data_IF_877507905793
#
_entry.id   IF_877507905793
#
_cell.length_a   1.000
_cell.length_b   1.000
_cell.length_c   1.000
_cell.angle_alpha   90.00
_cell.angle_beta   90.00
_cell.angle_gamma   90.00
#
_symmetry.space_group_name_H-M   'P 1'
#
loop_
_entity.id
_entity.type
_entity.pdbx_description
1 polymer ?
#
# COMPACT_ATOMS: atom_id res chain seq x y z
N UNK A 1 -12.66 -13.70 -39.49
CA UNK A 1 -11.98 -15.08 -38.99
C UNK A 1 -12.02 -14.89 -37.75
N UNK A 2 -11.96 -16.01 -36.90
CA UNK A 2 -11.77 -16.72 -35.66
C UNK A 2 -11.11 -17.05 -35.38
N UNK A 3 -9.98 -16.74 -34.11
CA UNK A 3 -8.60 -17.22 -33.72
C UNK A 3 -8.80 -17.56 -32.29
N UNK A 4 -8.45 -19.34 -31.85
CA UNK A 4 -8.44 -19.46 -30.56
C UNK A 4 -7.14 -19.18 -30.23
N UNK A 5 -6.69 -18.41 -28.72
CA UNK A 5 -5.20 -18.65 -28.45
C UNK A 5 -4.83 -18.85 -27.00
N UNK A 6 -4.07 -19.98 -27.01
CA UNK A 6 -3.34 -20.11 -25.65
C UNK A 6 -2.94 -18.98 -25.05
N UNK A 7 -3.27 -19.05 -23.39
CA UNK A 7 -3.32 -17.85 -22.77
C UNK A 7 -4.57 -17.22 -22.04
N UNK A 8 -4.49 -16.69 -21.06
CA UNK A 8 -5.19 -15.63 -20.57
C UNK A 8 -4.60 -13.89 -20.88
N UNK A 9 -5.96 -12.74 -21.44
CA UNK A 9 -5.20 -12.01 -21.81
C UNK A 9 -4.17 -11.50 -23.17
N UNK A 10 -3.61 -12.60 -24.00
CA UNK A 10 -2.91 -12.28 -24.85
C UNK A 10 -3.02 -11.34 -25.37
N UNK A 11 -1.77 -10.63 -25.87
CA UNK A 11 -1.60 -9.43 -26.85
C UNK A 11 -1.42 -10.24 -28.40
N UNK A 12 -2.45 -9.90 -29.07
CA UNK A 12 -2.98 -10.18 -30.30
C UNK A 12 -2.58 -9.31 -31.76
N UNK A 13 -1.87 -9.58 -32.73
CA UNK A 13 -1.52 -8.88 -33.92
C UNK A 13 -2.00 -9.77 -35.07
N UNK A 14 -2.26 -9.05 -35.97
CA UNK A 14 -2.52 -9.59 -37.02
C UNK A 14 -2.17 -8.83 -38.06
N UNK A 15 -1.63 -9.58 -39.32
CA UNK A 15 -1.50 -8.32 -40.61
C UNK A 15 -0.98 -9.35 -41.63
N UNK A 16 -1.69 -8.92 -42.32
CA UNK A 16 -2.63 -7.65 -42.49
C UNK A 16 -3.87 -7.90 -42.35
N UNK A 17 -4.30 -7.08 -41.18
CA UNK A 17 -5.55 -7.31 -40.96
C UNK A 17 -5.75 -6.42 -39.62
N UNK A 18 -6.91 -6.32 -39.25
CA UNK A 18 -7.30 -5.62 -37.81
C UNK A 18 -8.42 -6.65 -37.22
N UNK A 19 -7.82 -6.75 -36.04
CA UNK A 19 -8.80 -7.51 -34.64
C UNK A 19 -10.10 -6.54 -34.24
N UNK A 20 -11.11 -7.02 -34.86
CA UNK A 20 -12.65 -6.49 -34.32
C UNK A 20 -13.00 -6.78 -32.89
N UNK A 21 -12.59 -8.11 -32.41
CA UNK A 21 -13.16 -8.43 -31.02
C UNK A 21 -12.00 -8.85 -30.81
N UNK A 22 -12.03 -9.18 -29.05
CA UNK A 22 -11.05 -10.10 -28.06
C UNK A 22 -11.72 -10.21 -27.23
N UNK A 23 -12.00 -11.90 -26.88
CA UNK A 23 -12.41 -12.09 -25.66
C UNK A 23 -11.40 -13.21 -24.72
N UNK A 24 -11.80 -13.24 -23.43
CA UNK A 24 -10.83 -14.37 -23.25
C UNK A 24 -12.06 -15.00 -22.25
N UNK A 25 -12.13 -16.95 -22.31
CA UNK A 25 -12.78 -17.52 -22.17
C UNK A 25 -12.33 -18.91 -21.41
N UNK A 26 -12.46 -19.56 -20.39
CA UNK A 26 -11.63 -20.55 -20.03
C UNK A 26 -10.40 -21.08 -20.15
N UNK A 27 -9.36 -19.85 -19.94
CA UNK A 27 -8.13 -19.74 -19.75
C UNK A 27 -7.25 -19.26 -21.36
N UNK A 28 -8.37 -19.08 -21.96
CA UNK A 28 -8.44 -19.21 -23.62
C UNK A 28 -8.28 -17.66 -24.26
N UNK A 29 -7.61 -16.85 -24.86
CA UNK A 29 -8.05 -15.70 -25.79
C UNK A 29 -8.50 -15.81 -26.80
N UNK A 30 -10.12 -15.61 -27.40
CA UNK A 30 -10.55 -15.77 -28.47
C UNK A 30 -10.51 -14.38 -28.98
N UNK A 31 -9.96 -14.14 -30.58
CA UNK A 31 -10.03 -12.71 -31.38
C UNK A 31 -10.79 -13.29 -32.83
N UNK A 32 -11.34 -12.17 -32.53
CA UNK A 32 -11.76 -12.46 -34.22
C UNK A 32 -10.87 -11.31 -35.13
N UNK A 33 -10.86 -11.05 -36.15
CA UNK A 33 -10.19 -10.00 -36.85
C UNK A 33 -10.78 -10.20 -38.42
N UNK A 34 -10.52 -9.14 -39.02
CA UNK A 34 -10.96 -9.08 -40.12
C UNK A 34 -9.69 -8.57 -40.91
N UNK A 35 -9.59 -9.60 -42.12
CA UNK A 35 -8.46 -9.37 -43.27
C UNK A 35 -8.49 -9.10 -44.54
N UNK A 36 -7.48 -8.77 -45.04
CA UNK A 36 -7.80 -8.79 -46.47
C UNK A 36 -7.49 -10.38 -47.50
N UNK A 37 -8.51 -10.08 -48.55
CA UNK A 37 -8.52 -11.06 -49.23
C UNK A 37 -7.74 -11.33 -50.01
N UNK A 38 -7.66 -12.72 -50.19
CA UNK A 38 -5.85 -13.13 -51.33
C UNK A 38 -4.32 -12.70 -50.49
N UNK A 39 -4.14 -12.09 -49.72
CA UNK A 39 -2.94 -12.26 -48.90
C UNK A 39 -2.56 -13.10 -47.70
N UNK A 40 -1.58 -13.46 -48.08
CA UNK A 40 -0.54 -14.53 -46.80
C UNK A 40 -1.02 -13.15 -45.33
N UNK A 41 -1.78 -14.35 -44.13
CA UNK A 41 -1.62 -13.37 -43.04
C UNK A 41 -0.47 -14.18 -41.55
N UNK A 42 0.04 -13.06 -41.47
CA UNK A 42 1.00 -13.78 -40.32
C UNK A 42 0.00 -12.87 -39.04
N UNK A 43 -0.04 -13.66 -37.51
CA UNK A 43 -0.50 -14.11 -36.42
C UNK A 43 0.67 -13.98 -35.22
N UNK A 44 0.56 -12.60 -34.61
CA UNK A 44 1.56 -13.16 -33.69
C UNK A 44 0.95 -12.70 -32.40
N UNK A 45 1.16 -13.50 -31.08
CA UNK A 45 0.71 -13.73 -30.29
C UNK A 45 1.54 -13.47 -29.12
N UNK A 46 1.83 -12.82 -27.50
CA UNK A 46 2.17 -13.47 -26.59
C UNK A 46 1.50 -13.26 -25.64
N UNK A 47 1.51 -14.53 -24.49
CA UNK A 47 0.74 -14.65 -23.41
C UNK A 47 1.81 -14.01 -22.56
N UNK A 48 0.84 -12.88 -21.76
CA UNK A 48 1.61 -12.23 -20.50
C UNK A 48 1.08 -13.04 -19.45
N UNK A 49 2.28 -14.24 -18.62
CA UNK A 49 1.95 -14.87 -17.70
C UNK A 49 1.40 -13.69 -16.12
N UNK A 50 0.17 -13.53 -16.42
CA UNK A 50 0.23 -12.34 -15.07
C UNK A 50 0.68 -12.95 -14.17
N UNK A 51 2.14 -13.01 -13.59
CA UNK A 51 2.34 -13.27 -12.52
C UNK A 51 1.33 -12.83 -11.10
N UNK A 52 1.21 -14.13 -11.07
CA UNK A 52 0.15 -13.23 -9.63
C UNK A 52 0.70 -12.66 -8.56
N UNK A 53 0.07 -11.42 -8.10
CA UNK A 53 0.30 -9.76 -7.33
C UNK A 53 1.46 -10.71 -6.19
N UNK A 54 2.17 -10.81 -6.20
CA UNK A 54 3.24 -11.71 -4.99
C UNK A 54 2.13 -11.33 -3.61
N UNK A 55 1.93 -11.93 -2.94
CA UNK A 55 1.03 -12.01 -2.04
C UNK A 55 1.79 -11.02 -1.32
N UNK A 56 1.57 -9.66 -0.68
CA UNK A 56 2.21 -8.88 0.18
C UNK A 56 2.20 -9.49 1.68
N UNK A 57 3.74 -9.96 1.79
CA UNK A 57 3.78 -10.98 2.61
C UNK A 57 3.64 -9.84 3.99
N UNK A 58 3.53 -11.34 4.96
CA UNK A 58 3.37 -10.80 6.31
C UNK A 58 4.27 -9.60 7.13
N UNK A 59 3.63 -8.56 7.35
CA UNK A 59 4.85 -7.72 7.96
C UNK A 59 5.05 -8.10 9.17
N UNK A 60 6.08 -8.23 9.69
CA UNK A 60 6.80 -8.31 11.21
C UNK A 60 8.19 -7.25 11.66
N UNK A 61 7.64 -6.93 12.49
CA UNK A 61 8.95 -5.92 12.84
C UNK A 61 9.08 -5.80 14.63
N UNK A 62 10.00 -5.31 15.06
CA UNK A 62 10.50 -4.81 16.46
C UNK A 62 10.23 -3.86 16.32
N UNK A 63 9.75 -3.52 17.74
CA UNK A 63 9.07 -1.95 18.24
C UNK A 63 9.98 -1.79 19.38
N UNK A 64 10.45 -0.91 19.73
CA UNK A 64 11.27 0.14 21.11
C UNK A 64 10.53 1.14 21.26
N UNK A 65 10.18 1.21 22.14
CA UNK A 65 9.01 2.88 22.43
C UNK A 65 10.02 3.52 23.85
N UNK A 66 10.45 4.43 24.11
CA UNK A 66 10.72 5.32 24.92
C UNK A 66 10.19 6.19 25.05
N UNK A 67 9.10 6.68 26.58
CA UNK A 67 8.42 7.37 26.43
C UNK A 67 8.54 8.29 27.81
N UNK A 68 8.69 9.32 27.79
CA UNK A 68 8.73 10.98 28.74
C UNK A 68 7.08 11.25 28.90
N UNK A 69 6.64 10.95 30.28
CA UNK A 69 5.91 11.77 30.55
C UNK A 69 6.00 13.27 31.32
N UNK A 70 5.49 14.18 31.03
CA UNK A 70 5.70 15.86 32.09
C UNK A 70 4.80 15.91 32.57
N UNK A 71 4.59 15.89 34.00
CA UNK A 71 3.42 16.59 34.82
C UNK A 71 3.54 17.73 34.83
N UNK A 72 2.45 18.51 34.56
CA UNK A 72 2.74 20.02 34.64
C UNK A 72 1.50 20.27 35.65
N UNK A 73 1.20 21.51 36.31
CA UNK A 73 -0.20 22.28 37.06
C UNK A 73 -1.67 22.07 36.17
N UNK A 74 -1.28 22.51 35.17
CA UNK A 74 -2.42 22.86 34.26
C UNK A 74 -2.62 21.48 33.12
N UNK A 75 -1.49 20.53 32.66
CA UNK A 75 -1.34 19.63 31.55
C UNK A 75 -0.63 18.37 31.75
N UNK A 76 -0.81 17.39 31.10
CA UNK A 76 -0.28 16.07 31.27
C UNK A 76 0.80 16.72 29.83
N UNK A 77 1.91 16.31 29.44
CA UNK A 77 2.42 15.92 27.99
C UNK A 77 3.20 14.38 28.61
N UNK A 78 3.25 14.22 27.00
CA UNK A 78 4.00 12.98 26.71
C UNK A 78 4.39 12.93 25.48
N UNK A 79 5.76 12.57 25.87
CA UNK A 79 6.92 12.70 24.51
C UNK A 79 7.55 11.28 24.22
N UNK A 80 7.00 10.59 22.79
CA UNK A 80 7.26 9.07 22.82
C UNK A 80 8.50 8.86 21.52
N UNK A 81 9.31 8.05 21.73
CA UNK A 81 10.54 7.96 20.76
C UNK A 81 10.05 6.58 20.16
N UNK A 82 9.85 6.47 19.25
CA UNK A 82 9.04 5.09 18.29
C UNK A 82 10.36 4.25 17.74
N UNK A 83 11.06 3.97 17.70
CA UNK A 83 12.32 2.90 16.88
C UNK A 83 11.67 1.60 16.52
N UNK A 84 11.61 1.67 15.26
CA UNK A 84 10.75 0.27 14.79
C UNK A 84 11.53 -0.15 13.31
N UNK A 85 12.15 -1.55 13.40
CA UNK A 85 12.80 -2.35 12.64
C UNK A 85 11.83 -3.44 11.93
N UNK A 86 11.84 -2.98 10.91
CA UNK A 86 10.86 -4.41 10.20
C UNK A 86 11.90 -5.46 9.69
N UNK A 87 11.39 -6.41 9.98
CA UNK A 87 12.28 -7.84 9.75
C UNK A 87 11.94 -8.19 8.37
N UNK A 88 10.39 -8.39 8.30
CA UNK A 88 9.87 -8.91 7.12
C UNK A 88 8.57 -8.34 6.59
N UNK A 89 8.46 -8.65 5.40
CA UNK A 89 7.31 -7.21 4.60
C UNK A 89 7.82 -5.96 4.47
N UNK A 90 7.07 -5.12 3.66
CA UNK A 90 6.93 -3.81 4.11
C UNK A 90 6.29 -3.02 4.41
N UNK A 91 6.36 -2.12 5.38
CA UNK A 91 5.42 -1.59 6.13
C UNK A 91 5.07 -0.15 5.74
N UNK A 92 4.09 0.17 5.26
CA UNK A 92 3.58 1.64 4.41
C UNK A 92 2.90 2.04 5.47
N UNK A 93 2.45 2.16 6.35
CA UNK A 93 1.64 2.47 7.62
C UNK A 93 2.10 1.85 9.07
N UNK A 94 2.06 3.08 10.38
CA UNK A 94 1.70 2.57 11.34
C UNK A 94 0.92 2.75 12.08
N UNK A 95 -0.15 2.25 12.56
CA UNK A 95 -0.91 2.80 13.72
C UNK A 95 -0.37 2.67 15.28
N UNK A 96 -1.01 4.18 15.75
CA UNK A 96 -0.38 4.05 17.46
C UNK A 96 -1.67 4.37 18.01
N UNK A 97 -2.28 3.87 19.02
CA UNK A 97 -3.05 4.16 19.48
C UNK A 97 -2.78 5.65 20.73
N UNK A 98 -3.81 6.67 20.63
CA UNK A 98 -3.82 8.04 21.15
C UNK A 98 -4.59 7.62 22.89
N UNK A 99 -4.30 7.21 24.00
CA UNK A 99 -4.98 7.86 24.86
C UNK A 99 -6.07 8.31 25.17
N UNK A 100 -6.95 7.64 25.25
CA UNK A 100 -8.05 8.89 25.60
C UNK A 100 -8.06 9.98 26.58
N UNK A 101 -8.46 11.27 25.88
CA UNK A 101 -8.40 12.77 26.70
C UNK A 101 -6.62 13.29 25.95
N UNK A 102 -5.83 12.67 25.69
CA UNK A 102 -4.80 13.08 24.85
C UNK A 102 -4.82 13.54 23.39
N UNK A 103 -4.39 14.51 23.00
CA UNK A 103 -4.41 15.33 21.89
C UNK A 103 -3.18 15.11 20.89
N UNK A 104 -3.18 14.89 19.85
CA UNK A 104 -1.51 15.00 19.43
C UNK A 104 -0.68 16.11 19.03
N UNK A 105 -0.17 16.99 19.63
CA UNK A 105 0.47 17.98 19.71
C UNK A 105 1.52 17.66 18.47
N UNK A 106 2.84 16.98 18.23
CA UNK A 106 3.70 17.03 17.30
C UNK A 106 3.95 15.52 16.60
N UNK A 107 3.72 15.26 15.89
CA UNK A 107 4.95 14.10 15.14
C UNK A 107 5.83 14.38 14.23
N UNK A 108 7.33 13.84 14.19
CA UNK A 108 8.19 14.16 13.40
C UNK A 108 8.83 12.58 13.34
N UNK A 109 9.61 12.30 11.55
CA UNK A 109 10.07 11.03 11.50
C UNK A 109 10.92 11.43 9.99
N UNK A 110 12.03 10.90 9.88
CA UNK A 110 12.85 10.72 8.98
C UNK A 110 12.08 10.34 8.24
N UNK A 111 10.93 9.22 8.04
CA UNK A 111 10.57 8.05 7.07
C UNK A 111 9.10 8.80 6.85
N UNK A 112 8.61 10.04 7.15
CA UNK A 112 7.22 9.98 8.02
C UNK A 112 6.77 10.94 6.48
N UNK A 113 5.74 10.32 6.05
CA UNK A 113 4.91 10.83 4.58
C UNK A 113 4.03 11.63 5.01
N UNK A 114 3.15 11.48 5.86
CA UNK A 114 1.50 11.86 6.49
C UNK A 114 1.69 11.54 7.71
N UNK A 115 0.64 12.19 8.68
CA UNK A 115 0.37 11.83 9.75
C UNK A 115 -1.05 12.25 9.95
N UNK A 116 -2.19 11.71 10.45
CA UNK A 116 -3.57 11.38 10.60
C UNK A 116 -3.94 10.66 12.01
N UNK A 117 -4.63 11.60 12.56
CA UNK A 117 -5.83 11.27 13.63
C UNK A 117 -6.73 10.50 13.21
N UNK A 118 -7.35 9.42 12.95
CA UNK A 118 -8.46 8.77 12.95
C UNK A 118 -9.03 7.97 14.10
N UNK A 119 -10.32 8.26 15.03
CA UNK A 119 -11.01 7.45 15.50
C UNK A 119 -9.87 7.02 17.05
N UNK A 120 -9.30 8.28 17.42
CA UNK A 120 -8.32 7.92 18.59
C UNK A 120 -7.23 7.00 18.06
N UNK A 121 -6.74 7.02 17.11
CA UNK A 121 -5.72 6.55 16.08
C UNK A 121 -4.64 7.32 15.59
N UNK A 122 -3.27 7.26 15.63
CA UNK A 122 -2.15 8.34 15.30
C UNK A 122 -2.13 7.33 13.87
N UNK A 123 -2.15 7.27 12.61
CA UNK A 123 -1.47 6.53 11.26
C UNK A 123 -0.71 7.24 10.91
N UNK A 124 0.31 7.03 10.77
CA UNK A 124 1.38 7.22 10.53
C UNK A 124 2.30 6.42 8.62
N UNK A 125 2.09 7.60 8.02
CA UNK A 125 2.24 6.73 6.71
C UNK A 125 3.87 7.33 6.14
N UNK A 126 4.55 5.82 5.31
CA UNK A 126 5.92 6.20 5.19
C UNK A 126 5.87 6.12 3.68
N UNK A 127 7.17 7.26 3.58
CA UNK A 127 7.73 7.30 2.23
C UNK A 127 8.32 6.18 1.65
N UNK A 128 9.03 5.69 2.22
CA UNK A 128 9.58 4.74 1.71
C UNK A 128 9.65 3.22 2.38
N UNK A 129 9.03 2.63 2.20
CA UNK A 129 8.30 1.23 2.75
C UNK A 129 9.11 -0.01 2.62
N UNK A 130 9.78 -0.33 1.88
CA UNK A 130 10.82 -0.93 2.01
C UNK A 130 12.34 -0.93 2.71
N UNK A 131 12.11 0.42 3.42
CA UNK A 131 13.36 0.71 4.63
C UNK A 131 13.05 0.26 5.67
N UNK A 132 14.26 -0.88 5.99
CA UNK A 132 13.93 -1.44 7.11
C UNK A 132 13.61 -0.73 8.65
N UNK A 133 14.55 0.72 8.56
CA UNK A 133 14.66 1.13 10.09
C UNK A 133 13.56 2.36 9.89
N UNK A 134 12.70 2.42 11.09
CA UNK A 134 11.77 3.74 11.36
C UNK A 134 11.93 3.92 12.31
N UNK A 135 11.94 5.80 12.47
CA UNK A 135 11.72 6.12 14.08
C UNK A 135 10.64 7.80 13.47
N UNK A 136 10.23 7.62 14.45
CA UNK A 136 9.12 9.15 14.73
C UNK A 136 9.12 9.56 16.38
N UNK A 137 9.20 11.03 16.50
CA UNK A 137 8.72 11.27 17.88
C UNK A 137 7.29 11.32 18.02
N UNK A 138 6.73 11.22 18.46
CA UNK A 138 5.48 11.43 18.96
C UNK A 138 5.01 12.17 19.67
N UNK A 139 4.69 13.38 19.95
CA UNK A 139 4.72 14.22 21.52
C UNK A 139 2.24 14.63 21.11
N UNK A 140 2.22 13.84 22.77
CA UNK A 140 0.54 13.97 22.82
C UNK A 140 0.51 14.87 24.18
N UNK A 141 -0.69 15.85 24.24
CA UNK A 141 -1.21 16.47 25.55
C UNK A 141 -2.16 16.11 25.74
N UNK A 142 -2.63 16.43 27.38
CA UNK A 142 -3.74 16.24 27.86
C UNK A 142 -4.21 17.31 28.62
N UNK A 143 -4.94 18.39 28.72
CA UNK A 143 -5.34 19.06 29.76
C UNK A 143 -5.92 19.02 31.17
N UNK A 144 -5.39 18.90 31.91
CA UNK A 144 -5.99 18.54 33.58
C UNK A 144 -7.45 19.54 33.85
N UNK A 145 -8.07 19.27 33.19
CA UNK A 145 -9.41 19.95 33.27
C UNK A 145 -10.30 18.76 34.81
N UNK A 146 -9.92 19.25 35.64
CA UNK A 146 -10.75 18.74 36.86
C UNK A 146 -12.15 18.46 36.56
N UNK A 147 -12.31 17.13 35.78
CA UNK A 147 -13.78 16.29 35.90
C UNK A 147 -14.30 16.36 37.14
N UNK A 148 -15.04 17.80 37.39
CA UNK A 148 -16.03 17.86 38.85
C UNK A 148 -16.78 16.62 38.85
N UNK A 149 -16.88 16.09 40.15
CA UNK A 149 -17.47 14.96 40.25
C UNK A 149 -19.35 14.93 39.66
#
# INVERSE_FOLDING_TARGET
MSLDLPGNHANVRVEPGIVTNRTTENGHTIVEASLEPGKQVKVWWTTREASAPASQREVRFLSNIKTVVAVGDSQLRSASLCDITVIQGEASEFKVPIPAGFELTEVTGSTLESSEVQGGTLLLRVREPARRNHQFLVAIERSNREQKA
#
